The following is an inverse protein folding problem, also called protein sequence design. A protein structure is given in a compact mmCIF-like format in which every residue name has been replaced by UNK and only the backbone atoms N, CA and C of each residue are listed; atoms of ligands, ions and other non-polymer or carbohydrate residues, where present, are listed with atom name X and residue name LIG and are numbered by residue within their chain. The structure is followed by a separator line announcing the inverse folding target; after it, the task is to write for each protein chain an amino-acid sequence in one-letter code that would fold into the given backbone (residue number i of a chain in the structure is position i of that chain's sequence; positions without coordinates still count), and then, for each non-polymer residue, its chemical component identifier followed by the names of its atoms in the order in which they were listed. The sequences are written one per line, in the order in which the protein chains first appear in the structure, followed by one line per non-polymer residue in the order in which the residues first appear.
data_IF_281711787197
#
_entry.id   IF_281711787197
#
_cell.length_a   1.000
_cell.length_b   1.000
_cell.length_c   1.000
_cell.angle_alpha   90.00
_cell.angle_beta   90.00
_cell.angle_gamma   90.00
#
_symmetry.space_group_name_H-M   'P 1'
#
loop_
_entity.id
_entity.type
_entity.pdbx_description
1 polymer ?
#
# COMPACT_ATOMS: atom_id res chain seq x y z
N UNK A 1 1.15 -27.17 -7.94
CA UNK A 1 1.83 -26.69 -6.44
C UNK A 1 3.26 -27.41 -7.68
N UNK A 2 4.53 -25.55 -7.16
CA UNK A 2 5.94 -26.04 -8.10
C UNK A 2 6.74 -26.79 -7.09
N UNK A 3 7.38 -27.87 -7.62
CA UNK A 3 8.36 -28.78 -7.18
C UNK A 3 9.29 -28.03 -6.77
N UNK A 4 9.72 -28.10 -5.63
CA UNK A 4 11.52 -27.30 -5.29
C UNK A 4 12.49 -28.60 -4.67
N UNK A 5 13.05 -29.28 -5.68
CA UNK A 5 13.82 -29.99 -5.50
C UNK A 5 15.23 -29.73 -5.75
N UNK A 6 15.84 -27.99 -5.63
CA UNK A 6 16.90 -27.59 -5.42
C UNK A 6 17.48 -27.18 -4.62
N UNK A 7 18.19 -27.37 -3.66
CA UNK A 7 18.72 -26.88 -2.67
C UNK A 7 20.04 -26.12 -2.77
N UNK A 8 20.13 -24.95 -2.46
CA UNK A 8 21.48 -24.30 -1.96
C UNK A 8 21.73 -23.65 -0.54
N UNK A 9 22.55 -24.34 0.00
CA UNK A 9 23.59 -23.80 1.62
C UNK A 9 24.30 -23.18 0.76
N UNK A 10 24.08 -21.93 1.98
CA UNK A 10 24.80 -20.30 2.02
C UNK A 10 25.51 -20.13 3.60
N UNK A 11 27.07 -20.08 3.47
CA UNK A 11 27.37 -19.98 4.46
C UNK A 11 27.46 -18.35 5.14
N UNK A 12 27.06 -17.96 5.83
CA UNK A 12 26.59 -16.52 6.75
C UNK A 12 27.74 -16.37 7.89
N UNK A 13 28.01 -15.25 8.27
CA UNK A 13 28.70 -14.54 9.37
C UNK A 13 27.37 -14.60 10.29
N UNK A 14 27.77 -14.25 11.15
CA UNK A 14 26.76 -14.02 12.29
C UNK A 14 26.34 -12.47 12.44
N UNK A 15 26.75 -11.94 11.80
CA UNK A 15 26.47 -10.22 11.75
C UNK A 15 25.57 -10.53 10.42
N UNK A 16 25.96 -11.20 9.07
CA UNK A 16 24.83 -11.37 7.84
C UNK A 16 23.96 -11.88 8.25
N UNK A 17 23.72 -12.86 8.78
CA UNK A 17 22.46 -13.68 9.63
C UNK A 17 21.59 -12.76 10.15
N UNK A 18 21.98 -12.05 10.88
CA UNK A 18 20.92 -10.93 11.93
C UNK A 18 20.60 -9.52 10.73
N UNK A 19 21.68 -9.30 9.94
CA UNK A 19 21.04 -8.40 8.89
C UNK A 19 20.03 -8.87 7.91
N UNK A 20 20.14 -10.20 7.51
CA UNK A 20 19.25 -10.87 6.60
C UNK A 20 17.97 -10.87 7.75
N UNK A 21 18.08 -11.98 8.79
CA UNK A 21 16.96 -11.45 9.69
C UNK A 21 15.79 -10.42 9.71
N UNK A 22 16.81 -9.35 10.03
CA UNK A 22 15.75 -8.02 10.34
C UNK A 22 15.53 -7.42 9.11
N UNK A 23 16.33 -7.60 7.89
CA UNK A 23 15.72 -7.57 6.43
C UNK A 23 14.13 -8.01 6.16
N UNK A 24 14.71 -9.39 6.64
CA UNK A 24 12.79 -10.20 6.30
C UNK A 24 12.33 -9.89 6.99
N UNK A 25 12.18 -9.52 8.18
CA UNK A 25 11.44 -9.02 9.15
C UNK A 25 10.21 -7.69 8.97
N UNK A 26 11.72 -6.71 8.60
CA UNK A 26 10.84 -5.30 7.80
C UNK A 26 10.12 -5.81 6.77
N UNK A 27 10.11 -6.27 5.72
CA UNK A 27 9.27 -7.12 5.02
C UNK A 27 8.20 -7.81 5.22
N UNK A 28 8.19 -8.02 6.37
CA UNK A 28 6.82 -8.37 6.50
C UNK A 28 6.99 -10.32 6.53
N UNK A 29 8.13 -11.08 5.82
CA UNK A 29 8.72 -11.94 5.81
C UNK A 29 9.63 -13.21 6.41
N UNK A 30 9.08 -14.31 6.19
CA UNK A 30 10.31 -15.06 6.49
C UNK A 30 11.57 -15.57 5.72
N UNK A 31 12.32 -15.67 6.15
CA UNK A 31 13.90 -15.38 5.61
C UNK A 31 14.19 -16.08 4.11
N UNK A 32 13.39 -17.50 3.91
CA UNK A 32 13.16 -18.54 2.92
C UNK A 32 12.81 -17.54 1.76
N UNK A 33 11.02 -16.63 1.69
CA UNK A 33 10.58 -16.07 0.98
C UNK A 33 11.44 -14.80 0.63
N UNK A 34 12.05 -14.30 1.94
CA UNK A 34 12.55 -13.20 1.35
C UNK A 34 13.51 -13.61 0.46
N UNK A 35 14.48 -14.24 0.64
CA UNK A 35 15.88 -15.00 0.06
C UNK A 35 15.41 -15.05 -1.47
N UNK A 36 14.09 -16.10 -1.53
CA UNK A 36 13.31 -16.56 -2.40
C UNK A 36 13.05 -15.16 -3.87
N UNK A 37 12.42 -14.37 -3.07
CA UNK A 37 12.12 -12.98 -3.55
C UNK A 37 13.40 -12.41 -4.12
N UNK A 38 14.65 -12.18 -3.14
CA UNK A 38 15.83 -11.25 -3.82
C UNK A 38 16.42 -11.58 -4.90
N UNK A 39 15.95 -13.62 -4.90
CA UNK A 39 16.71 -13.95 -6.61
C UNK A 39 15.61 -13.91 -7.43
N UNK A 40 14.37 -13.93 -7.64
CA UNK A 40 13.48 -13.69 -8.55
C UNK A 40 12.71 -12.26 -8.66
N UNK A 41 12.96 -11.09 -7.65
CA UNK A 41 12.66 -10.15 -8.08
C UNK A 41 14.21 -8.76 -7.41
N UNK A 42 14.26 -8.63 -8.36
CA UNK A 42 15.56 -6.78 -8.22
C UNK A 42 15.13 -6.36 -7.21
N UNK A 43 14.02 -5.94 -6.56
CA UNK A 43 14.01 -5.22 -5.14
C UNK A 43 12.81 -5.80 -4.19
N UNK A 44 13.40 -6.00 -3.24
CA UNK A 44 12.26 -6.07 -2.10
C UNK A 44 11.77 -4.87 -1.31
N UNK A 45 10.89 -4.29 -1.56
CA UNK A 45 10.36 -3.02 -0.49
C UNK A 45 10.23 -3.45 1.02
N UNK A 46 10.17 -2.87 1.70
CA UNK A 46 9.76 -2.50 3.03
C UNK A 46 8.43 -2.87 2.97
N UNK A 47 7.56 -3.41 4.25
CA UNK A 47 6.71 -3.30 4.49
C UNK A 47 6.14 -1.71 4.70
N UNK A 48 4.91 -1.08 4.02
CA UNK A 48 4.48 0.04 4.34
C UNK A 48 3.59 0.14 6.08
N UNK A 49 4.73 1.85 6.71
CA UNK A 49 4.06 1.60 8.09
C UNK A 49 2.68 1.54 8.11
N UNK A 50 2.29 1.30 9.45
CA UNK A 50 1.17 0.51 9.84
C UNK A 50 0.50 2.04 9.95
N UNK A 51 0.97 3.31 10.26
CA UNK A 51 0.26 4.64 9.78
C UNK A 51 -0.47 5.31 8.40
N UNK A 52 1.08 4.69 7.31
CA UNK A 52 0.18 4.57 6.09
C UNK A 52 -1.01 4.27 5.94
N UNK A 53 -1.35 3.02 6.35
CA UNK A 53 -2.65 2.10 6.36
C UNK A 53 -3.89 2.91 6.93
N UNK A 54 -3.75 3.58 8.23
CA UNK A 54 -4.53 4.70 9.41
C UNK A 54 -4.86 5.79 8.37
N UNK A 55 -3.88 6.25 7.60
CA UNK A 55 -3.96 7.40 6.64
C UNK A 55 -4.65 7.18 5.59
N UNK A 56 -4.54 5.98 5.26
CA UNK A 56 -5.34 5.62 3.64
C UNK A 56 -6.90 5.10 4.25
N UNK A 57 -7.02 4.93 6.14
CA UNK A 57 -8.48 4.90 6.23
C UNK A 57 -9.36 5.83 6.68
N UNK A 58 -8.55 6.77 6.80
CA UNK A 58 -8.77 8.24 7.43
C UNK A 58 -9.36 9.44 6.14
N UNK A 59 -8.55 9.25 4.88
CA UNK A 59 -9.10 9.28 3.42
C UNK A 59 -10.20 9.21 3.16
N UNK A 60 -10.23 7.31 3.23
CA UNK A 60 -11.39 7.00 2.62
C UNK A 60 -13.13 7.22 3.83
N UNK A 61 -12.32 7.39 5.29
CA UNK A 61 -13.72 8.08 5.68
C UNK A 61 -14.25 10.02 5.58
N UNK A 62 -13.73 10.69 5.12
CA UNK A 62 -13.59 11.56 4.32
C UNK A 62 -14.35 11.64 3.11
N UNK A 63 -14.31 10.88 2.37
CA UNK A 63 -14.50 10.46 0.53
C UNK A 63 -16.18 9.91 0.97
N UNK A 64 -16.19 9.14 1.86
CA UNK A 64 -17.52 8.47 2.09
C UNK A 64 -18.95 9.47 2.97
N UNK A 65 -17.79 10.37 3.88
CA UNK A 65 -18.89 11.58 4.05
C UNK A 65 -19.15 12.73 3.10
N UNK A 66 -18.22 13.05 2.18
CA UNK A 66 -18.38 13.60 1.02
C UNK A 66 -19.29 12.89 0.00
N UNK A 67 -19.33 11.86 -0.21
CA UNK A 67 -20.09 10.68 -0.91
C UNK A 67 -21.87 11.12 -0.55
N UNK A 68 -21.80 11.31 0.95
CA UNK A 68 -23.23 10.77 1.50
C UNK A 68 -23.52 12.32 1.24
N UNK A 69 -22.82 13.94 2.21
CA UNK A 69 -23.33 14.98 1.99
C UNK A 69 -23.67 15.03 0.33
N UNK A 70 -23.27 14.66 -1.22
CA UNK A 70 -23.16 14.47 -2.68
C UNK A 70 -25.06 14.04 -2.49
N UNK A 71 -24.79 13.09 -1.99
CA UNK A 71 -26.29 11.90 -2.04
C UNK A 71 -27.29 13.19 -1.35
N UNK A 72 -26.97 13.71 -0.39
CA UNK A 72 -28.34 14.03 0.31
C UNK A 72 -28.58 15.40 -0.24
N UNK A 73 -28.04 16.01 -0.96
CA UNK A 73 -27.86 17.37 -1.24
C UNK A 73 -28.08 17.23 -3.12
N UNK A 74 -27.98 16.33 -3.58
CA UNK A 74 -28.55 15.83 -4.72
C UNK A 74 -30.27 15.72 -4.92
N UNK A 75 -30.48 14.60 -3.61
CA UNK A 75 -32.11 14.47 -3.30
C UNK A 75 -32.92 15.83 -2.75
N UNK A 76 -32.39 16.61 -2.04
CA UNK A 76 -32.93 17.84 -1.90
C UNK A 76 -32.71 18.50 -2.41
N UNK A 77 -32.35 19.10 -4.06
CA UNK A 77 -32.03 20.01 -4.60
C UNK A 77 -31.89 21.68 -4.49
N UNK A 78 -31.53 21.53 -3.31
CA UNK A 78 -30.87 22.61 -2.66
C UNK A 78 -29.28 23.11 -2.66
N UNK A 79 -28.71 22.68 -2.78
CA UNK A 79 -26.85 22.86 -3.19
C UNK A 79 -26.57 22.14 -5.19
N UNK A 80 -26.42 23.74 -5.42
CA UNK A 80 -25.70 23.52 -6.53
C UNK A 80 -25.23 22.47 -7.32
N UNK A 81 -25.52 21.19 -7.96
CA UNK A 81 -24.95 19.64 -8.54
C UNK A 81 -23.35 19.91 -9.00
N UNK A 82 -22.93 21.50 -9.32
CA UNK A 82 -21.62 21.37 -9.61
C UNK A 82 -20.70 21.83 -8.27
N UNK A 83 -21.15 22.12 -7.32
CA UNK A 83 -20.05 22.26 -5.96
C UNK A 83 -19.74 21.20 -5.57
N UNK A 84 -21.06 19.99 -5.93
CA UNK A 84 -20.91 18.93 -5.48
C UNK A 84 -19.67 17.96 -6.24
N UNK A 85 -20.32 17.81 -7.59
CA UNK A 85 -19.27 17.32 -8.62
C UNK A 85 -17.61 18.15 -7.77
N UNK A 86 -17.38 19.18 -7.65
CA UNK A 86 -15.91 19.71 -7.29
C UNK A 86 -15.84 19.17 -6.42
N UNK A 87 -16.12 18.99 -5.17
CA UNK A 87 -15.77 18.38 -4.30
C UNK A 87 -15.42 16.97 -4.00
N UNK A 88 -16.51 16.19 -4.89
CA UNK A 88 -16.14 14.76 -4.79
C UNK A 88 -14.76 14.19 -6.36
N UNK A 89 -14.51 15.52 -7.33
CA UNK A 89 -13.55 15.39 -7.60
C UNK A 89 -12.08 15.85 -6.98
N UNK A 90 -12.27 16.50 -6.23
CA UNK A 90 -10.95 17.06 -5.27
C UNK A 90 -10.78 15.63 -4.60
N UNK A 91 -11.45 14.47 -3.98
CA UNK A 91 -11.33 13.71 -3.34
C UNK A 91 -10.67 12.61 -4.22
N UNK A 92 -11.22 12.54 -5.51
CA UNK A 92 -10.63 10.95 -6.85
C UNK A 92 -9.31 12.16 -6.99
N UNK A 93 -9.48 13.09 -7.07
CA UNK A 93 -8.00 13.19 -7.50
C UNK A 93 -6.73 13.34 -6.55
N UNK A 94 -7.07 13.13 -5.28
CA UNK A 94 -6.44 13.14 -3.72
C UNK A 94 -5.87 11.67 -3.97
N UNK A 95 -6.97 10.51 -4.10
CA UNK A 95 -7.23 9.47 -4.11
C UNK A 95 -6.31 9.02 -5.57
N UNK A 96 -6.40 9.56 -6.22
CA UNK A 96 -5.58 8.95 -7.76
C UNK A 96 -4.01 9.62 -7.07
N UNK A 97 -3.63 10.66 -6.16
CA UNK A 97 -2.74 10.97 -6.19
C UNK A 97 -1.58 10.00 -5.06
N UNK A 98 -2.85 9.54 -4.08
CA UNK A 98 -1.95 8.52 -3.64
C UNK A 98 -1.72 7.24 -4.19
N UNK A 99 -2.62 6.08 -5.07
CA UNK A 99 -2.51 6.05 -5.77
C UNK A 99 -1.39 5.91 -6.98
N UNK A 100 -0.90 6.77 -7.06
CA UNK A 100 0.44 7.61 -7.67
C UNK A 100 0.97 7.26 -6.95
N UNK A 101 1.33 8.12 -5.89
CA UNK A 101 2.08 7.79 -4.95
C UNK A 101 2.66 5.71 -4.77
N UNK A 102 1.84 5.23 -4.47
CA UNK A 102 1.95 3.96 -4.70
C UNK A 102 2.65 3.24 -5.81
N UNK A 103 2.23 3.36 -6.65
CA UNK A 103 2.91 3.05 -8.41
C UNK A 103 4.15 4.00 -8.74
N UNK A 104 4.74 5.06 -8.17
CA UNK A 104 5.78 5.80 -8.23
C UNK A 104 6.92 5.53 -7.49
N UNK A 105 6.64 4.82 -5.90
CA UNK A 105 7.61 4.29 -5.74
C UNK A 105 7.66 2.91 -6.17
N UNK A 106 7.62 2.64 -7.32
CA UNK A 106 7.70 1.33 -8.10
C UNK A 106 9.22 1.95 -9.43
#
# INVERSE_FOLDING_TARGET
MQERNNAVLIRLTEKEKIHLKKSAVRCGLKMEPFIRKLITEKEIRPRPPDEYLQLIREINAVGNNINQIAHIANAEQHISSSKIEEAVKMVDDIMDMVRRFERGNH
#
